data_IF_411510959084
#
_entry.id   IF_411510959084
#
_cell.length_a   1.000
_cell.length_b   1.000
_cell.length_c   1.000
_cell.angle_alpha   90.00
_cell.angle_beta   90.00
_cell.angle_gamma   90.00
#
_symmetry.space_group_name_H-M   'P 1'
#
loop_
_entity.id
_entity.type
_entity.pdbx_description
1 polymer ?
#
# COMPACT_ATOMS: atom_id res chain seq x y z
N UNK A 1 0.47 18.01 -2.82
CA UNK A 1 -0.67 16.83 -2.92
C UNK A 1 0.41 15.54 -3.36
N UNK A 2 -0.39 14.61 -2.65
CA UNK A 2 0.03 13.57 -2.77
C UNK A 2 -0.50 12.65 -4.13
N UNK A 3 0.50 12.50 -4.96
CA UNK A 3 0.06 11.30 -6.10
C UNK A 3 0.50 10.39 -6.35
N UNK A 4 -0.03 9.15 -5.82
CA UNK A 4 0.60 7.60 -5.76
C UNK A 4 1.24 6.68 -6.74
N UNK A 5 0.46 7.74 -8.07
CA UNK A 5 0.11 6.57 -9.37
C UNK A 5 1.91 7.61 -9.74
N UNK A 6 1.58 8.91 -9.80
CA UNK A 6 3.00 9.47 -10.21
C UNK A 6 4.03 9.07 -9.68
N UNK A 7 4.21 8.79 -8.34
CA UNK A 7 5.32 8.23 -7.52
C UNK A 7 5.80 6.83 -8.03
N UNK A 8 4.61 6.24 -7.80
CA UNK A 8 4.74 4.69 -8.05
C UNK A 8 5.30 4.57 -9.68
N UNK A 9 4.79 5.20 -10.66
CA UNK A 9 5.42 5.29 -12.13
C UNK A 9 6.57 5.66 -12.54
N UNK A 10 6.90 7.07 -11.61
CA UNK A 10 8.80 7.21 -11.54
C UNK A 10 9.70 6.20 -11.17
N UNK A 11 9.32 5.40 -9.74
CA UNK A 11 9.85 4.24 -9.21
C UNK A 11 10.39 3.32 -10.27
N UNK A 12 8.88 3.26 -10.98
CA UNK A 12 9.09 1.40 -11.84
C UNK A 12 9.60 2.27 -13.39
N UNK A 13 9.25 3.20 -13.82
CA UNK A 13 10.33 3.46 -14.80
C UNK A 13 11.49 3.32 -15.07
N UNK A 14 12.33 4.14 -13.97
CA UNK A 14 13.23 4.17 -13.54
C UNK A 14 13.97 2.82 -12.55
N UNK A 15 13.46 1.83 -12.53
CA UNK A 15 13.56 0.37 -11.89
C UNK A 15 13.96 -0.45 -12.75
N UNK A 16 12.54 -0.75 -13.27
CA UNK A 16 11.96 -1.45 -13.43
C UNK A 16 11.27 -2.62 -13.14
N UNK A 17 11.36 -4.02 -13.68
CA UNK A 17 10.34 -5.17 -12.68
C UNK A 17 11.17 -5.88 -12.32
N UNK A 18 11.09 -6.54 -11.61
CA UNK A 18 12.21 -7.82 -10.78
C UNK A 18 12.53 -7.67 -9.98
N UNK A 19 12.50 -6.36 -9.46
CA UNK A 19 12.73 -5.92 -7.79
C UNK A 19 11.79 -7.11 -6.52
N UNK A 20 12.47 -7.23 -5.30
CA UNK A 20 11.72 -7.50 -4.30
C UNK A 20 10.74 -5.96 -4.20
N UNK A 21 9.61 -6.64 -3.31
CA UNK A 21 9.12 -5.48 -2.83
C UNK A 21 9.88 -4.26 -1.55
N UNK A 22 10.35 -4.63 -0.77
CA UNK A 22 11.49 -4.00 -0.21
C UNK A 22 12.75 -3.14 -1.04
N UNK A 23 12.93 -3.47 -2.43
CA UNK A 23 13.32 -2.23 -2.99
C UNK A 23 12.71 -1.22 -3.45
N UNK A 24 11.17 -1.79 -4.13
CA UNK A 24 10.27 -0.37 -4.10
C UNK A 24 10.19 0.22 -3.24
N UNK A 25 9.37 -0.29 -1.81
CA UNK A 25 9.37 0.31 -0.85
C UNK A 25 9.90 1.23 -0.68
N UNK A 26 11.73 0.70 -0.71
CA UNK A 26 12.61 1.88 -0.31
C UNK A 26 12.95 3.11 -1.27
N UNK A 27 12.30 2.80 -2.51
CA UNK A 27 12.50 4.07 -3.04
C UNK A 27 10.95 5.00 -3.07
N UNK A 28 10.12 4.02 -3.07
CA UNK A 28 8.91 4.97 -2.91
C UNK A 28 9.30 6.29 -1.32
N UNK A 29 9.70 5.81 -0.47
CA UNK A 29 10.46 6.43 0.99
C UNK A 29 11.15 7.82 0.49
N UNK A 30 12.16 7.25 -0.56
CA UNK A 30 13.12 8.27 -1.24
C UNK A 30 12.36 9.53 -1.40
N UNK A 31 11.15 9.01 -2.44
CA UNK A 31 10.39 9.88 -3.33
C UNK A 31 9.68 10.99 -2.15
N UNK A 32 9.13 10.21 -1.13
CA UNK A 32 8.26 10.96 -0.10
C UNK A 32 9.11 11.96 0.37
N UNK A 33 10.46 11.79 1.08
CA UNK A 33 11.15 12.46 1.83
C UNK A 33 11.55 13.34 1.07
N UNK A 34 11.78 13.14 -0.32
CA UNK A 34 12.29 14.47 -1.46
C UNK A 34 11.42 15.59 -1.47
N UNK A 35 9.95 15.07 -1.20
CA UNK A 35 8.98 15.78 -2.01
C UNK A 35 8.20 16.69 0.01
N UNK A 36 8.70 16.19 0.55
CA UNK A 36 8.02 16.86 2.41
C UNK A 36 7.36 16.30 3.09
N UNK A 37 6.97 14.54 2.45
CA UNK A 37 5.81 14.05 2.64
C UNK A 37 6.27 13.83 4.13
N UNK A 38 5.09 13.88 5.18
CA UNK A 38 5.81 13.27 6.56
C UNK A 38 4.90 11.79 6.39
N UNK A 39 5.46 10.69 7.48
CA UNK A 39 5.31 9.58 6.70
C UNK A 39 5.90 8.45 7.77
N UNK A 40 5.60 7.38 8.18
CA UNK A 40 5.73 6.08 8.85
C UNK A 40 5.55 5.04 8.19
N UNK A 41 6.84 4.73 8.73
CA UNK A 41 7.14 3.65 7.50
C UNK A 41 6.70 2.33 8.64
N UNK A 42 6.68 0.98 7.84
CA UNK A 42 5.93 -0.15 8.93
C UNK A 42 5.20 -0.14 10.31
N UNK A 43 4.44 0.60 10.18
CA UNK A 43 4.07 0.48 11.43
C UNK A 43 2.91 -0.27 11.95
N UNK A 44 3.16 -1.29 12.76
CA UNK A 44 2.65 -2.39 13.36
C UNK A 44 0.86 -2.21 14.38
N UNK A 45 0.02 -2.74 13.67
CA UNK A 45 -1.25 -2.64 13.96
C UNK A 45 -1.68 -3.91 14.45
N UNK A 46 -2.04 -3.58 15.62
CA UNK A 46 -2.82 -4.54 16.66
C UNK A 46 -3.65 -5.40 16.03
N UNK A 47 -3.93 -6.66 16.13
CA UNK A 47 -5.48 -6.96 16.13
C UNK A 47 -5.98 -7.36 17.38
N UNK A 48 -7.15 -6.76 17.31
CA UNK A 48 -7.65 -7.61 19.10
C UNK A 48 -8.59 -8.36 18.78
N UNK A 49 -9.24 -9.50 19.71
CA UNK A 49 -10.12 -10.18 19.76
C UNK A 49 -10.31 -10.60 20.99
N UNK A 50 -11.66 -10.33 21.42
CA UNK A 50 -11.92 -10.66 22.97
C UNK A 50 -11.11 -10.31 24.02
N UNK A 51 -10.84 -8.71 23.59
CA UNK A 51 -9.73 -8.03 24.68
C UNK A 51 -8.78 -8.10 24.62
N UNK A 52 -7.77 -9.18 23.75
CA UNK A 52 -6.36 -9.95 23.74
C UNK A 52 -6.02 -9.43 22.02
N UNK A 53 -5.00 -9.33 22.17
CA UNK A 53 -4.46 -9.35 21.03
C UNK A 53 -3.73 -10.50 20.66
N UNK A 54 -4.48 -11.02 18.60
CA UNK A 54 -3.72 -12.10 18.60
C UNK A 54 -3.38 -12.19 17.25
N UNK A 55 -2.99 -10.95 16.72
CA UNK A 55 -1.88 -10.83 15.77
C UNK A 55 -1.11 -9.69 15.57
N UNK A 56 -0.49 -9.04 14.67
CA UNK A 56 -0.39 -7.91 14.32
C UNK A 56 -0.01 -7.95 12.58
N UNK A 57 -0.41 -6.56 11.98
CA UNK A 57 -0.37 -6.53 10.68
C UNK A 57 0.60 -5.24 10.51
N UNK A 58 1.36 -5.30 9.31
CA UNK A 58 2.43 -4.01 9.13
C UNK A 58 1.83 -3.42 8.09
N UNK A 59 1.47 -2.46 8.21
CA UNK A 59 1.27 -1.26 6.97
C UNK A 59 2.79 -1.07 6.77
N UNK A 60 2.67 -0.96 5.48
CA UNK A 60 3.88 -0.37 4.43
C UNK A 60 4.55 1.03 4.80
N UNK A 61 3.43 1.81 4.26
CA UNK A 61 4.10 3.24 4.66
C UNK A 61 2.13 3.98 4.39
N UNK A 62 2.65 4.97 6.24
CA UNK A 62 1.49 5.68 6.23
C UNK A 62 1.84 7.10 5.91
N UNK A 63 1.09 7.30 4.97
CA UNK A 63 1.44 9.11 4.68
C UNK A 63 0.55 9.94 5.42
N UNK A 64 1.27 11.30 5.82
CA UNK A 64 0.18 12.03 6.50
C UNK A 64 -0.64 11.94 7.46
N UNK A 65 -0.69 10.76 8.17
CA UNK A 65 -1.71 9.85 8.95
C UNK A 65 -2.93 9.57 8.34
N UNK A 66 -2.89 9.49 6.81
CA UNK A 66 -4.37 9.93 6.12
C UNK A 66 -4.14 8.40 5.36
N UNK A 67 -3.69 8.35 4.46
CA UNK A 67 -3.19 7.47 3.35
C UNK A 67 -2.18 6.19 3.72
N UNK A 68 -2.56 4.76 3.31
CA UNK A 68 -1.74 3.92 3.81
C UNK A 68 -1.68 3.51 2.20
N UNK A 69 -0.23 2.94 2.26
CA UNK A 69 0.27 2.66 0.97
C UNK A 69 0.92 1.06 1.15
N UNK A 70 0.56 0.17 0.02
CA UNK A 70 1.00 -1.48 0.56
C UNK A 70 1.18 -1.45 -0.65
N UNK A 71 2.73 -2.30 -0.81
CA UNK A 71 3.29 -2.59 -2.06
C UNK A 71 3.36 -4.26 -2.20
N UNK A 72 2.98 -4.21 -3.64
CA UNK A 72 3.20 -6.16 -4.52
C UNK A 72 3.90 -5.80 -5.47
N UNK A 73 4.24 -7.06 -5.46
CA UNK A 73 5.09 -7.59 -7.16
C UNK A 73 4.57 -8.80 -7.29
N UNK A 74 3.08 -8.53 -7.57
CA UNK A 74 2.02 -9.64 -8.32
C UNK A 74 1.68 -9.45 -9.72
N UNK A 75 1.47 -10.55 -10.58
CA UNK A 75 0.83 -10.35 -12.39
C UNK A 75 0.19 -9.32 -12.51
N UNK A 76 -1.16 -9.24 -10.94
CA UNK A 76 -1.94 -8.67 -11.33
C UNK A 76 -2.79 -8.10 -10.10
N UNK A 77 -3.02 -6.84 -9.35
CA UNK A 77 -4.10 -6.68 -8.05
C UNK A 77 -5.52 -8.07 -8.14
N UNK A 78 -5.50 -8.29 -6.95
CA UNK A 78 -6.89 -9.44 -7.08
C UNK A 78 -7.46 -8.92 -5.74
N UNK A 79 -8.66 -9.60 -5.30
CA UNK A 79 -9.95 -9.54 -4.03
C UNK A 79 -9.26 -9.50 -2.78
N UNK A 80 -8.29 -10.94 -2.80
CA UNK A 80 -7.45 -11.01 -1.68
C UNK A 80 -6.44 -9.79 -0.98
N UNK A 81 -5.78 -9.21 -2.01
CA UNK A 81 -5.37 -7.68 -1.78
C UNK A 81 -6.05 -6.73 -1.23
N UNK A 82 -7.60 -6.63 -1.92
CA UNK A 82 -8.92 -5.50 -1.33
C UNK A 82 -8.58 -5.66 -0.16
N UNK A 83 -9.44 -7.17 0.31
CA UNK A 83 -9.51 -7.72 1.47
C UNK A 83 -8.54 -7.44 2.70
N UNK A 84 -7.42 -7.48 2.02
CA UNK A 84 -6.51 -7.17 3.37
C UNK A 84 -6.49 -5.45 3.36
N UNK A 85 -6.51 -4.77 2.53
CA UNK A 85 -6.33 -3.31 2.75
C UNK A 85 -7.57 -2.54 3.50
N UNK A 86 -8.74 -3.38 3.44
CA UNK A 86 -9.72 -3.07 3.71
C UNK A 86 -9.87 -3.31 5.32
N UNK A 87 -8.82 -4.72 6.01
CA UNK A 87 -8.54 -4.85 6.96
C UNK A 87 -7.69 -4.02 7.74
N UNK A 88 -6.44 -3.65 6.88
CA UNK A 88 -5.94 -2.28 7.44
C UNK A 88 -6.57 -0.99 7.59
N UNK A 89 -7.93 -0.74 7.06
CA UNK A 89 -8.72 0.50 7.22
C UNK A 89 -9.56 0.00 8.35
N UNK A 90 -10.03 -0.73 8.41
CA UNK A 90 -10.64 -0.81 9.96
C UNK A 90 -10.08 -0.67 10.82
N UNK A 91 -8.78 -1.33 11.44
CA UNK A 91 -8.35 -1.64 12.56
C UNK A 91 -7.58 -0.01 12.78
N UNK A 92 -7.03 0.80 11.59
CA UNK A 92 -6.86 1.80 11.82
C UNK A 92 -7.60 2.72 12.11
N UNK A 93 -9.03 2.66 11.42
CA UNK A 93 -9.86 3.94 11.15
C UNK A 93 -9.39 5.07 9.86
N UNK A 94 -8.23 4.70 9.45
CA UNK A 94 -7.70 5.72 8.30
C UNK A 94 -8.95 5.29 7.23
N UNK A 95 -8.57 6.14 6.12
CA UNK A 95 -10.33 6.40 4.85
C UNK A 95 -9.96 5.86 3.90
N UNK A 96 -8.28 5.72 3.48
CA UNK A 96 -8.43 5.15 2.08
C UNK A 96 -6.81 4.64 2.09
N UNK A 97 -6.66 3.50 1.32
CA UNK A 97 -5.37 3.33 1.15
C UNK A 97 -5.17 2.92 -0.46
N UNK A 98 -4.07 2.61 -0.44
CA UNK A 98 -3.53 2.60 -2.49
C UNK A 98 -2.42 1.25 -2.07
N UNK A 99 -3.40 0.67 -3.07
CA UNK A 99 -2.72 -1.10 -2.96
C UNK A 99 -1.70 -0.61 -4.66
N UNK A 100 -0.24 -0.68 -4.60
CA UNK A 100 0.82 -0.46 -5.47
C UNK A 100 1.44 -1.49 -5.74
N UNK A 101 1.45 -2.29 -7.18
CA UNK A 101 1.65 -3.25 -7.46
C UNK A 101 2.55 -2.94 -8.94
N UNK A 102 3.92 -3.66 -8.58
CA UNK A 102 4.93 -3.49 -9.46
C UNK A 102 4.73 -4.91 -9.97
N UNK A 103 4.50 -4.92 -10.83
CA UNK A 103 4.20 -6.65 -11.83
C UNK A 103 5.51 -7.39 -12.44
N UNK A 104 5.52 -7.97 -12.43
CA UNK A 104 6.90 -9.18 -12.75
C UNK A 104 6.91 -8.62 -14.57
N UNK A 105 8.22 -8.99 -14.71
CA UNK A 105 8.19 -9.07 -16.39
C UNK A 105 7.12 -10.02 -16.99
N UNK A 106 6.40 -9.72 -17.97
CA UNK A 106 6.75 -8.36 -19.46
C UNK A 106 5.58 -7.53 -18.69
N UNK A 107 5.35 -7.23 -17.50
CA UNK A 107 4.51 -6.50 -17.51
C UNK A 107 5.66 -4.59 -17.56
N UNK A 108 4.93 -3.82 -17.99
CA UNK A 108 5.99 -3.00 -17.60
C UNK A 108 4.97 -1.23 -17.30
N UNK A 109 4.01 -1.86 -16.79
CA UNK A 109 3.51 -0.07 -15.95
C UNK A 109 2.57 -0.89 -14.88
N UNK A 110 3.01 0.18 -13.62
CA UNK A 110 2.24 0.14 -12.54
C UNK A 110 0.95 -0.43 -12.32
N UNK A 111 0.20 -0.99 -10.99
CA UNK A 111 -1.48 -0.98 -11.23
C UNK A 111 -1.58 -0.97 -10.04
N UNK A 112 -2.02 0.73 -9.65
CA UNK A 112 -2.38 1.24 -8.69
C UNK A 112 -4.20 1.02 -8.28
N UNK A 113 -4.31 0.76 -6.77
CA UNK A 113 -6.43 0.89 -7.07
C UNK A 113 -6.39 1.54 -5.46
N UNK A 114 -7.44 2.44 -5.10
CA UNK A 114 -7.42 3.06 -4.08
C UNK A 114 -8.39 2.19 -3.53
N UNK A 115 -8.46 1.70 -2.29
CA UNK A 115 -9.80 1.11 -1.27
C UNK A 115 -10.12 2.31 -0.25
N UNK A 116 -11.23 1.83 -0.58
CA UNK A 116 -12.28 2.74 0.81
C UNK A 116 -12.75 1.78 1.14
N UNK A 117 -12.96 2.08 2.89
CA UNK A 117 -14.01 1.36 3.38
C UNK A 117 -15.32 1.08 3.05
N UNK A 118 -16.20 -0.10 2.49
CA UNK A 118 -17.42 -1.06 2.53
C UNK A 118 -17.04 -0.75 0.79
N UNK A 119 -15.85 -0.95 0.45
CA UNK A 119 -16.03 -0.69 -1.00
C UNK A 119 -16.03 -2.34 -1.97
N UNK A 120 -16.07 -3.58 -0.84
CA UNK A 120 -16.07 -4.84 -0.66
C UNK A 120 -17.62 -4.85 -0.34
N UNK A 121 -18.04 -4.37 0.70
CA UNK A 121 -19.58 -4.62 1.07
C UNK A 121 -20.78 -4.82 0.12
N UNK A 122 -20.38 -3.63 -0.49
CA UNK A 122 -21.37 -3.17 -1.83
C UNK A 122 -21.63 -4.25 -3.21
N UNK A 123 -20.28 -4.92 -3.01
CA UNK A 123 -20.49 -5.90 -3.73
C UNK A 123 -21.15 -7.33 -3.58
N UNK A 124 -21.61 -7.49 -2.19
CA UNK A 124 -22.41 -8.70 -1.92
C UNK A 124 -24.02 -8.66 -2.22
#
# INVERSE_FOLDING_TARGET
>A
MLDVVALATKVYTQLGPGFSERVYHNAMEVLLRKDGFQYESERIIPIPFEGHVIGNLRADIIVNNESILEFKTIKTLNDQADLQAQNYLILTGLKKAYLVNFPPFPNREVEVRCVALGSLEETI
#
